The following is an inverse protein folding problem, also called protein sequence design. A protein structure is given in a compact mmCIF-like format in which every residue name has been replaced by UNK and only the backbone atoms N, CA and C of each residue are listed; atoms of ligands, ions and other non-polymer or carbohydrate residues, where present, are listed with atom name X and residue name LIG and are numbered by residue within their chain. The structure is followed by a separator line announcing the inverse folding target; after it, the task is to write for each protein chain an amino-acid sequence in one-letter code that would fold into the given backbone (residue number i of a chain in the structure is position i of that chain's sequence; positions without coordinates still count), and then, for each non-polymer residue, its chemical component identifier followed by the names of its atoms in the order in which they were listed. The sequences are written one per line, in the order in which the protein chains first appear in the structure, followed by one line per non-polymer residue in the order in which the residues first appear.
data_IF_780657679296
#
_entry.id   IF_780657679296
#
_cell.length_a   1.000
_cell.length_b   1.000
_cell.length_c   1.000
_cell.angle_alpha   90.00
_cell.angle_beta   90.00
_cell.angle_gamma   90.00
#
_symmetry.space_group_name_H-M   'P 1'
#
loop_
_entity.id
_entity.type
_entity.pdbx_description
1 polymer ?
#
# COMPACT_ATOMS: atom_id res chain seq x y z
N UNK A 1 21.71 -17.77 49.19
CA UNK A 1 22.92 -17.93 47.86
C UNK A 1 22.58 -18.99 46.89
N UNK A 2 22.82 -20.15 47.52
CA UNK A 2 22.29 -21.31 46.57
C UNK A 2 20.53 -21.76 45.91
N UNK A 3 19.91 -21.44 47.06
CA UNK A 3 18.39 -21.44 46.47
C UNK A 3 17.75 -20.04 45.55
N UNK A 4 18.78 -19.17 45.34
CA UNK A 4 18.24 -18.13 45.23
C UNK A 4 18.95 -17.76 43.82
N UNK A 5 20.07 -18.45 43.36
CA UNK A 5 20.66 -18.60 42.29
C UNK A 5 20.16 -19.62 41.32
N UNK A 6 19.41 -20.70 42.03
CA UNK A 6 18.47 -21.92 40.75
C UNK A 6 17.27 -21.73 40.86
N UNK A 7 16.24 -19.88 41.90
CA UNK A 7 15.19 -19.71 41.04
C UNK A 7 15.20 -19.04 39.94
N UNK A 8 16.46 -18.01 40.34
CA UNK A 8 16.57 -16.80 38.73
C UNK A 8 17.05 -18.30 37.63
N UNK A 9 17.55 -18.98 38.00
CA UNK A 9 18.00 -20.04 36.46
C UNK A 9 17.02 -20.48 35.91
N UNK A 10 16.17 -20.89 37.31
CA UNK A 10 14.33 -21.67 36.42
C UNK A 10 13.60 -20.71 35.45
N UNK A 11 13.59 -19.82 36.08
CA UNK A 11 12.86 -18.19 35.78
C UNK A 11 13.32 -18.03 34.16
N UNK A 12 14.70 -18.01 34.53
CA UNK A 12 15.43 -17.64 32.69
C UNK A 12 15.74 -18.78 32.50
N UNK A 13 15.26 -19.84 32.50
CA UNK A 13 15.56 -20.81 31.25
C UNK A 13 13.52 -20.50 30.64
N UNK A 14 12.73 -20.54 31.76
CA UNK A 14 11.10 -20.16 31.46
C UNK A 14 11.25 -19.14 30.49
N UNK A 15 11.84 -17.97 30.33
CA UNK A 15 11.78 -17.12 29.52
C UNK A 15 12.09 -17.07 28.53
N UNK A 16 13.68 -17.84 28.31
CA UNK A 16 13.84 -18.35 27.17
C UNK A 16 13.55 -19.11 26.55
N UNK A 17 12.48 -20.32 26.96
CA UNK A 17 11.77 -21.31 25.91
C UNK A 17 10.70 -20.76 26.00
N UNK A 18 10.18 -19.49 26.24
CA UNK A 18 9.00 -18.71 25.88
C UNK A 18 8.47 -18.93 24.22
N UNK A 19 7.84 -19.52 23.96
CA UNK A 19 6.43 -19.77 22.46
C UNK A 19 7.03 -18.27 21.59
N UNK A 20 7.56 -18.05 20.62
CA UNK A 20 7.13 -17.06 19.53
C UNK A 20 6.61 -17.60 18.70
N UNK A 21 5.43 -17.09 17.92
CA UNK A 21 4.77 -17.27 16.90
C UNK A 21 5.11 -16.21 16.14
N UNK A 22 5.20 -17.24 14.21
CA UNK A 22 5.70 -16.05 13.23
C UNK A 22 4.55 -16.74 12.03
N UNK A 23 3.44 -15.05 11.95
CA UNK A 23 2.50 -15.83 11.16
C UNK A 23 2.82 -15.09 9.74
N UNK A 24 2.76 -15.71 8.68
CA UNK A 24 2.98 -15.32 6.93
C UNK A 24 1.70 -15.29 6.56
N UNK A 25 1.26 -14.09 6.21
CA UNK A 25 -0.64 -14.09 5.85
C UNK A 25 -0.45 -12.68 4.10
N UNK A 26 -0.67 -13.37 2.93
CA UNK A 26 -0.91 -12.93 1.67
C UNK A 26 -2.23 -12.35 2.11
N UNK A 27 -2.54 -10.86 1.61
CA UNK A 27 -4.18 -10.25 1.87
C UNK A 27 -4.63 -10.62 0.15
N UNK A 28 -5.37 -11.41 0.51
CA UNK A 28 -6.32 -11.73 -1.13
C UNK A 28 -7.30 -11.17 -0.70
N UNK A 29 -7.55 -10.24 -1.94
CA UNK A 29 -9.22 -9.77 -2.13
C UNK A 29 -10.13 -11.11 -1.96
N UNK A 30 -11.54 -10.17 -1.78
CA UNK A 30 -12.69 -11.15 -1.64
C UNK A 30 -13.09 -11.88 -3.51
N UNK A 31 -12.73 -12.95 -2.94
CA UNK A 31 -13.40 -14.02 -4.57
C UNK A 31 -12.21 -14.44 -5.27
N UNK A 32 -10.76 -13.72 -5.01
CA UNK A 32 -9.79 -14.09 -5.79
C UNK A 32 -8.52 -15.24 -5.19
N UNK A 33 -8.10 -16.47 -5.76
CA UNK A 33 -7.05 -17.01 -5.03
C UNK A 33 -5.85 -16.65 -5.12
N UNK A 34 -5.19 -17.14 -3.76
CA UNK A 34 -3.66 -16.74 -3.61
C UNK A 34 -2.52 -16.61 -4.59
N UNK A 35 -1.69 -15.45 -4.84
CA UNK A 35 -0.60 -15.52 -5.94
C UNK A 35 0.31 -15.90 -5.02
N UNK A 36 0.77 -15.87 -4.09
CA UNK A 36 1.53 -16.78 -3.29
C UNK A 36 1.56 -18.24 -3.04
N UNK A 37 0.25 -18.99 -3.33
CA UNK A 37 0.26 -20.11 -3.00
C UNK A 37 1.58 -21.65 -3.53
N UNK A 38 1.94 -22.05 -2.70
CA UNK A 38 3.33 -23.13 -2.98
C UNK A 38 4.58 -22.54 -3.00
N UNK A 39 4.61 -21.21 -2.81
CA UNK A 39 5.80 -20.48 -2.54
C UNK A 39 7.10 -20.62 -1.49
N UNK A 40 7.97 -20.82 -1.61
CA UNK A 40 8.89 -20.66 -0.51
C UNK A 40 9.40 -19.52 -0.07
N UNK A 41 9.05 -19.49 1.89
CA UNK A 41 9.36 -18.17 2.36
C UNK A 41 10.58 -18.80 3.30
N UNK A 42 11.47 -17.93 3.49
CA UNK A 42 12.58 -17.60 4.78
C UNK A 42 12.72 -16.62 5.41
N UNK A 43 12.27 -16.45 6.77
CA UNK A 43 12.58 -15.74 7.97
C UNK A 43 14.61 -15.85 8.52
N UNK A 44 14.75 -14.91 7.87
CA UNK A 44 16.28 -14.35 8.58
C UNK A 44 16.76 -12.94 9.01
N UNK A 45 17.84 -12.88 9.61
CA UNK A 45 18.61 -12.09 9.53
C UNK A 45 19.26 -11.06 8.23
N UNK A 46 19.27 -9.73 7.86
CA UNK A 46 20.15 -9.19 6.68
C UNK A 46 21.09 -10.26 6.80
N UNK A 47 21.55 -9.95 5.24
CA UNK A 47 22.32 -10.79 4.75
C UNK A 47 23.30 -12.43 4.48
N UNK A 48 22.35 -13.33 5.89
CA UNK A 48 22.46 -14.30 6.11
C UNK A 48 22.20 -15.20 4.73
N UNK A 49 23.17 -16.29 4.91
CA UNK A 49 22.44 -18.04 4.01
C UNK A 49 21.58 -18.33 4.49
N UNK A 50 20.48 -18.70 3.53
CA UNK A 50 19.10 -19.46 3.60
C UNK A 50 18.86 -20.69 4.87
N UNK A 51 18.24 -21.10 6.10
CA UNK A 51 18.42 -21.66 6.84
C UNK A 51 17.02 -22.67 6.95
N UNK A 52 16.80 -23.83 6.75
CA UNK A 52 15.75 -24.53 6.32
C UNK A 52 14.82 -24.60 7.87
N UNK A 53 15.62 -24.29 9.27
CA UNK A 53 14.81 -24.52 10.33
C UNK A 53 13.63 -22.89 10.53
N UNK A 54 13.96 -22.00 9.45
CA UNK A 54 13.18 -21.39 9.11
C UNK A 54 12.61 -20.54 7.59
N UNK A 55 12.76 -21.56 7.15
CA UNK A 55 12.27 -21.62 5.72
C UNK A 55 10.83 -22.14 6.09
N UNK A 56 9.81 -21.88 5.19
CA UNK A 56 8.91 -23.45 5.01
C UNK A 56 7.65 -22.60 3.77
N UNK A 57 6.87 -23.19 3.25
CA UNK A 57 6.12 -23.50 1.70
C UNK A 57 4.42 -22.44 2.32
N UNK A 58 4.36 -21.76 1.85
CA UNK A 58 2.37 -21.12 1.91
C UNK A 58 1.95 -21.91 1.29
N UNK A 59 0.65 -22.46 2.43
CA UNK A 59 -0.61 -23.28 1.75
C UNK A 59 -1.17 -22.69 0.88
N UNK A 60 -2.37 -23.44 0.12
CA UNK A 60 -3.33 -22.62 -0.43
C UNK A 60 -4.00 -21.56 -0.89
N UNK A 61 -3.94 -20.70 0.57
CA UNK A 61 -4.39 -19.30 1.03
C UNK A 61 -3.49 -18.60 1.20
N UNK A 62 -2.44 -18.66 0.97
CA UNK A 62 -1.21 -17.85 1.05
C UNK A 62 -0.73 -17.84 2.62
N UNK A 63 -0.59 -18.62 3.07
CA UNK A 63 -0.58 -18.75 4.61
C UNK A 63 0.45 -19.80 5.15
N UNK A 64 1.54 -19.12 5.87
CA UNK A 64 2.42 -19.94 6.71
C UNK A 64 2.56 -20.00 8.56
N UNK A 65 2.79 -20.33 8.85
CA UNK A 65 3.48 -20.29 10.38
C UNK A 65 4.84 -21.08 10.81
N UNK A 66 5.53 -20.38 11.23
CA UNK A 66 6.95 -20.53 11.80
C UNK A 66 6.87 -20.63 13.66
N UNK A 67 7.16 -21.43 13.97
CA UNK A 67 7.26 -21.25 15.38
C UNK A 67 8.78 -21.60 16.51
N UNK A 68 8.70 -20.62 16.95
CA UNK A 68 9.81 -20.74 17.86
C UNK A 68 9.75 -20.12 19.09
N UNK A 69 11.19 -20.59 19.78
CA UNK A 69 11.30 -20.14 21.22
C UNK A 69 11.93 -18.97 21.27
N UNK A 70 12.26 -17.99 22.43
CA UNK A 70 13.11 -16.09 22.43
C UNK A 70 14.32 -17.03 22.26
N UNK A 71 14.58 -18.06 23.08
CA UNK A 71 16.37 -18.88 23.01
C UNK A 71 16.22 -18.95 21.40
N UNK A 72 15.65 -19.97 20.26
CA UNK A 72 15.76 -20.35 19.08
C UNK A 72 16.05 -19.05 18.02
N UNK A 73 15.28 -17.87 18.47
CA UNK A 73 15.22 -16.70 17.40
C UNK A 73 16.18 -15.71 18.12
N UNK A 74 16.64 -15.86 19.48
CA UNK A 74 18.01 -15.22 19.26
C UNK A 74 19.09 -15.54 18.87
N UNK A 75 19.17 -17.34 19.14
CA UNK A 75 20.28 -18.35 18.43
C UNK A 75 20.59 -18.04 16.99
N UNK A 76 19.30 -17.90 16.16
CA UNK A 76 19.18 -17.23 14.82
C UNK A 76 19.68 -16.47 14.25
N UNK A 77 20.23 -15.23 15.35
CA UNK A 77 20.44 -13.97 15.06
C UNK A 77 19.37 -13.01 15.37
N UNK A 78 18.48 -13.44 15.52
CA UNK A 78 17.45 -12.30 16.15
C UNK A 78 16.94 -11.72 14.06
N UNK A 79 16.26 -12.80 13.37
CA UNK A 79 16.06 -12.62 12.24
C UNK A 79 14.73 -11.47 12.13
N UNK A 80 15.15 -10.77 10.71
CA UNK A 80 13.91 -9.36 10.36
C UNK A 80 13.76 -9.29 9.59
N UNK A 81 14.12 -10.29 8.28
CA UNK A 81 14.03 -10.04 7.37
C UNK A 81 13.02 -11.09 6.41
N UNK A 82 12.18 -11.22 5.74
CA UNK A 82 11.41 -12.32 5.13
C UNK A 82 11.98 -12.20 3.42
N UNK A 83 12.00 -13.69 3.16
CA UNK A 83 12.43 -13.74 1.55
C UNK A 83 11.39 -14.51 1.04
N UNK A 84 11.05 -14.40 0.07
CA UNK A 84 9.72 -15.45 -0.89
C UNK A 84 10.65 -15.44 -2.55
N UNK A 85 10.35 -16.92 -2.75
CA UNK A 85 10.70 -17.53 -3.98
C UNK A 85 9.18 -18.15 -4.26
N UNK A 86 9.67 -18.31 -6.28
CA UNK A 86 8.26 -19.10 -6.70
C UNK A 86 8.95 -20.20 -6.08
N UNK A 87 7.20 -21.31 -6.50
CA UNK A 87 6.94 -22.64 -6.75
C UNK A 87 7.75 -23.05 -7.43
N UNK A 88 8.77 -24.12 -6.86
CA UNK A 88 9.63 -24.91 -8.19
C UNK A 88 11.07 -24.11 -8.02
N UNK A 89 11.19 -22.77 -7.70
CA UNK A 89 12.56 -22.32 -7.61
C UNK A 89 13.51 -22.81 -6.56
N UNK A 90 14.55 -22.93 -6.96
CA UNK A 90 15.71 -23.45 -5.56
C UNK A 90 16.28 -22.14 -4.56
N UNK A 91 15.75 -21.94 -4.12
CA UNK A 91 16.31 -20.96 -3.10
C UNK A 91 17.72 -20.63 -2.90
N UNK A 92 18.39 -21.19 -3.11
CA UNK A 92 19.84 -21.06 -2.77
C UNK A 92 20.75 -20.67 -3.84
N UNK A 93 19.90 -20.67 -5.32
CA UNK A 93 20.75 -20.60 -6.68
C UNK A 93 19.83 -19.69 -7.21
N UNK A 94 18.77 -19.46 -7.10
CA UNK A 94 17.49 -18.59 -7.51
C UNK A 94 17.40 -16.95 -6.87
N UNK A 95 16.95 -15.97 -7.43
CA UNK A 95 16.74 -15.02 -6.85
C UNK A 95 15.26 -15.00 -5.89
N UNK A 96 15.06 -14.38 -5.22
CA UNK A 96 13.95 -13.79 -4.20
C UNK A 96 13.00 -13.02 -5.07
N UNK A 97 11.77 -13.41 -5.54
CA UNK A 97 10.55 -12.48 -5.85
C UNK A 97 10.58 -11.66 -5.22
N UNK A 98 10.22 -11.38 -3.66
CA UNK A 98 9.81 -10.56 -3.01
C UNK A 98 11.02 -10.65 -1.49
N UNK A 99 11.83 -9.74 -1.02
CA UNK A 99 12.09 -9.14 -0.44
C UNK A 99 11.73 -8.09 1.11
N UNK A 100 11.33 -8.65 2.17
CA UNK A 100 11.07 -7.33 3.08
C UNK A 100 11.19 -7.71 4.32
N UNK A 101 11.43 -6.51 4.95
CA UNK A 101 11.57 -6.11 6.65
C UNK A 101 10.49 -6.17 7.24
N UNK A 102 10.53 -6.89 8.72
CA UNK A 102 9.17 -6.85 9.25
C UNK A 102 10.23 -6.53 11.24
N UNK A 103 8.75 -6.23 12.12
CA UNK A 103 9.06 -6.11 13.72
C UNK A 103 8.72 -6.97 14.23
N UNK A 104 9.46 -7.72 15.07
CA UNK A 104 9.39 -8.64 16.09
C UNK A 104 8.12 -8.19 17.08
N UNK A 105 7.22 -8.78 17.74
CA UNK A 105 6.78 -8.56 18.59
C UNK A 105 6.53 -10.06 19.63
N UNK A 106 6.57 -9.52 20.93
CA UNK A 106 6.38 -10.18 22.04
C UNK A 106 6.57 -12.12 21.90
N UNK A 107 5.07 -12.26 21.15
CA UNK A 107 4.68 -13.67 21.45
C UNK A 107 3.71 -13.81 19.55
N UNK A 108 3.47 -13.08 19.19
CA UNK A 108 2.93 -13.41 17.73
C UNK A 108 3.01 -12.24 16.96
N UNK A 109 4.27 -12.74 16.02
CA UNK A 109 4.71 -11.76 14.84
C UNK A 109 3.59 -11.64 13.56
N UNK A 110 2.89 -11.12 12.86
CA UNK A 110 2.16 -11.19 11.99
C UNK A 110 2.96 -10.75 10.64
N UNK A 111 3.15 -11.38 9.69
CA UNK A 111 4.03 -10.60 8.20
C UNK A 111 3.19 -10.63 7.30
N UNK A 112 2.38 -9.51 6.54
CA UNK A 112 1.53 -9.48 5.98
C UNK A 112 2.59 -9.77 4.41
N UNK A 113 2.17 -10.63 3.36
CA UNK A 113 3.18 -10.83 2.08
C UNK A 113 2.67 -9.69 0.83
N UNK A 114 3.50 -9.30 0.66
CA UNK A 114 2.79 -8.60 -0.49
C UNK A 114 1.63 -7.65 0.05
N UNK A 115 2.34 -6.40 1.00
CA UNK A 115 1.56 -5.13 0.57
C UNK A 115 1.89 -4.87 -0.80
N UNK A 116 0.48 -5.27 -1.72
CA UNK A 116 0.68 -5.10 -2.66
C UNK A 116 0.28 -3.33 -2.31
N UNK A 117 0.30 -2.31 -2.19
CA UNK A 117 -0.27 -0.99 -1.42
C UNK A 117 -1.38 -0.82 -2.76
N UNK A 118 -2.68 -0.88 -1.89
CA UNK A 118 -3.65 -1.06 -3.23
C UNK A 118 -3.91 0.13 -3.93
N UNK A 119 -3.46 -0.40 -5.29
CA UNK A 119 -3.42 0.52 -6.22
C UNK A 119 -4.86 1.02 -6.19
N UNK A 120 -4.83 2.10 -6.50
CA UNK A 120 -5.98 2.78 -7.22
C UNK A 120 -5.73 4.02 -7.87
N UNK A 121 -6.87 3.87 -9.24
CA UNK A 121 -7.09 5.26 -9.76
C UNK A 121 -7.68 6.88 -9.49
N UNK A 122 -7.07 7.48 -8.97
CA UNK A 122 -7.40 8.63 -8.99
C UNK A 122 -7.73 9.81 -10.02
N UNK A 123 -8.52 10.14 -10.08
CA UNK A 123 -9.26 10.67 -11.70
C UNK A 123 -10.12 11.69 -10.81
N UNK A 124 -10.55 12.84 -12.24
CA UNK A 124 -11.07 13.83 -11.58
C UNK A 124 -12.68 13.62 -11.81
N UNK A 125 -13.47 13.52 -11.30
CA UNK A 125 -15.22 13.31 -11.30
C UNK A 125 -15.78 14.28 -12.03
N UNK A 126 -15.74 15.21 -11.39
CA UNK A 126 -16.82 16.87 -11.75
C UNK A 126 -15.79 17.72 -12.37
N UNK A 127 -16.26 18.45 -13.16
CA UNK A 127 -15.73 19.87 -13.68
C UNK A 127 -17.09 21.10 -13.31
N UNK A 128 -15.64 22.42 -12.86
CA UNK A 128 -16.26 23.44 -12.23
C UNK A 128 -17.30 24.07 -13.24
N UNK A 129 -18.21 24.54 -12.50
CA UNK A 129 -19.36 25.47 -13.12
C UNK A 129 -18.23 26.94 -13.58
N UNK A 130 -18.02 27.06 -14.99
CA UNK A 130 -17.74 27.86 -15.56
C UNK A 130 -16.09 27.58 -16.23
N UNK A 131 -15.86 26.74 -16.19
CA UNK A 131 -14.58 26.28 -17.41
C UNK A 131 -15.52 25.97 -18.72
N UNK A 132 -15.03 25.81 -19.69
CA UNK A 132 -15.44 25.21 -20.94
C UNK A 132 -16.44 23.61 -20.72
N UNK A 133 -16.14 23.03 -19.45
CA UNK A 133 -16.65 21.78 -19.69
C UNK A 133 -17.59 21.87 -18.27
N UNK A 134 -17.45 22.87 -17.70
CA UNK A 134 -18.33 22.83 -16.02
C UNK A 134 -19.86 22.45 -16.23
N UNK A 135 -19.54 22.21 -14.85
CA UNK A 135 -21.25 21.47 -13.95
C UNK A 135 -21.04 20.01 -14.65
N UNK A 136 -20.58 19.20 -15.61
CA UNK A 136 -20.39 17.81 -15.75
C UNK A 136 -19.43 16.46 -14.81
N UNK A 137 -19.86 15.97 -14.77
CA UNK A 137 -19.07 14.40 -14.34
C UNK A 137 -18.29 14.07 -15.26
N UNK A 138 -17.04 13.10 -15.19
CA UNK A 138 -16.58 12.38 -15.90
C UNK A 138 -17.13 11.64 -17.05
N UNK A 139 -17.91 10.90 -16.64
CA UNK A 139 -19.22 10.12 -16.96
C UNK A 139 -20.26 11.28 -18.63
N UNK A 140 -20.47 11.99 -18.33
CA UNK A 140 -21.43 13.35 -18.91
C UNK A 140 -20.17 13.54 -19.45
N UNK A 141 -19.27 13.86 -19.28
CA UNK A 141 -17.91 14.73 -20.38
C UNK A 141 -17.36 13.72 -21.33
N UNK A 142 -17.60 12.64 -21.13
CA UNK A 142 -17.04 11.40 -21.93
C UNK A 142 -18.44 11.04 -22.77
N UNK A 143 -19.63 10.81 -22.08
CA UNK A 143 -20.62 10.97 -23.57
C UNK A 143 -20.73 12.21 -24.36
N UNK A 144 -20.73 13.07 -23.65
CA UNK A 144 -20.84 14.45 -24.77
C UNK A 144 -19.61 14.99 -25.49
N UNK A 145 -18.36 14.03 -25.66
CA UNK A 145 -17.32 14.57 -26.62
C UNK A 145 -16.13 13.18 -26.95
N UNK A 146 -17.54 12.51 -28.02
CA UNK A 146 -17.18 11.38 -28.74
C UNK A 146 -16.02 11.37 -29.57
N UNK A 147 -15.57 12.79 -30.01
CA UNK A 147 -14.08 12.73 -30.38
C UNK A 147 -12.96 12.96 -29.76
N UNK A 148 -13.05 13.23 -28.48
CA UNK A 148 -11.95 12.60 -27.55
C UNK A 148 -12.04 11.34 -27.28
N UNK A 149 -12.54 10.97 -27.66
CA UNK A 149 -12.55 8.98 -26.94
C UNK A 149 -11.84 8.37 -27.76
N UNK A 150 -11.26 8.48 -28.78
CA UNK A 150 -10.65 8.20 -30.04
C UNK A 150 -10.61 6.35 -29.95
N UNK A 151 -12.06 6.42 -29.77
CA UNK A 151 -12.19 4.95 -29.55
C UNK A 151 -11.80 4.09 -28.11
N UNK A 152 -11.68 4.69 -27.39
CA UNK A 152 -11.50 4.00 -25.99
C UNK A 152 -12.41 3.95 -25.07
N UNK A 153 -12.92 3.37 -24.61
CA UNK A 153 -13.79 2.95 -23.22
C UNK A 153 -13.91 4.38 -22.02
N UNK A 154 -14.57 4.12 -21.23
CA UNK A 154 -14.47 5.16 -20.15
C UNK A 154 -13.87 4.64 -19.37
N UNK A 155 -12.99 3.32 -19.34
CA UNK A 155 -12.03 3.25 -18.59
C UNK A 155 -10.87 3.68 -18.77
N UNK A 156 -10.46 2.88 -20.03
CA UNK A 156 -9.30 3.25 -20.31
C UNK A 156 -9.06 4.94 -20.46
N UNK A 157 -10.13 5.57 -20.94
CA UNK A 157 -10.47 7.20 -20.42
C UNK A 157 -9.75 7.90 -19.57
N UNK A 158 -10.55 7.14 -18.37
CA UNK A 158 -10.38 7.68 -17.06
C UNK A 158 -8.78 7.14 -16.62
N UNK A 159 -8.10 5.74 -16.99
CA UNK A 159 -6.62 5.54 -17.05
C UNK A 159 -5.60 6.55 -17.85
N UNK A 160 -5.86 6.99 -19.08
CA UNK A 160 -5.23 7.91 -19.50
C UNK A 160 -5.19 9.20 -19.22
N UNK A 161 -6.56 9.77 -18.11
CA UNK A 161 -6.20 10.76 -17.45
C UNK A 161 -6.32 10.56 -15.83
N UNK A 162 -5.84 10.10 -15.17
CA UNK A 162 -5.46 9.70 -13.59
C UNK A 162 -4.55 9.67 -13.17
N UNK A 163 -4.16 9.60 -11.84
CA UNK A 163 -2.88 9.09 -11.49
C UNK A 163 -3.19 8.06 -10.79
N UNK A 164 -2.00 7.19 -10.81
CA UNK A 164 -2.40 5.57 -10.17
C UNK A 164 -1.62 6.17 -8.94
N UNK A 165 -2.28 5.51 -7.26
CA UNK A 165 -2.10 6.02 -6.27
C UNK A 165 -1.74 4.92 -5.27
N UNK A 166 -0.93 4.51 -4.40
CA UNK A 166 -0.68 3.62 -2.82
C UNK A 166 -0.83 4.51 -1.99
N UNK A 167 -2.05 4.20 -1.13
CA UNK A 167 -1.62 3.96 0.62
C UNK A 167 -1.29 3.09 0.94
N UNK A 168 -0.25 3.56 2.35
CA UNK A 168 0.70 2.07 2.79
C UNK A 168 0.71 2.90 4.21
N UNK A 169 0.72 2.10 5.00
CA UNK A 169 0.95 2.33 6.93
C UNK A 169 -0.44 2.26 7.27
N UNK A 170 -0.13 2.71 8.63
CA UNK A 170 -1.33 3.07 10.15
C UNK A 170 -1.73 3.72 10.38
N UNK A 171 -3.00 4.52 10.95
CA UNK A 171 -3.02 5.48 11.54
C UNK A 171 -2.27 6.80 11.21
N UNK A 172 -1.27 8.04 12.31
CA UNK A 172 -0.73 8.88 11.52
C UNK A 172 0.28 8.93 11.00
N UNK A 173 0.78 7.37 10.66
CA UNK A 173 2.31 6.84 9.88
C UNK A 173 1.59 6.61 8.55
N UNK A 174 0.62 7.23 7.96
CA UNK A 174 0.10 6.74 6.89
C UNK A 174 0.80 7.75 5.60
N UNK A 175 1.00 6.95 4.63
CA UNK A 175 1.60 7.55 3.17
C UNK A 175 1.19 7.44 2.25
N UNK A 176 0.69 8.41 1.26
CA UNK A 176 0.10 8.06 -0.16
C UNK A 176 1.23 8.76 -0.97
N UNK A 177 1.49 8.12 -1.91
CA UNK A 177 2.39 7.83 -2.72
C UNK A 177 1.70 7.77 -4.71
N UNK A 178 2.22 8.31 -5.27
CA UNK A 178 1.59 8.30 -6.72
C UNK A 178 2.97 7.23 -7.11
N UNK A 179 2.50 6.36 -7.47
CA UNK A 179 3.37 5.44 -8.26
C UNK A 179 3.13 5.66 -10.00
N UNK A 180 2.57 6.31 -10.34
CA UNK A 180 2.23 6.99 -12.32
C UNK A 180 1.10 7.56 -12.26
N UNK A 181 1.85 8.62 -13.24
CA UNK A 181 1.10 9.97 -13.04
C UNK A 181 0.78 10.00 -15.32
N UNK A 182 -0.45 10.85 -15.51
CA UNK A 182 -0.06 10.67 -16.93
C UNK A 182 0.62 11.26 -17.67
N UNK A 183 1.32 10.25 -19.05
CA UNK A 183 2.25 10.91 -19.95
C UNK A 183 2.07 11.87 -20.38
N UNK A 184 2.95 13.03 -20.00
CA UNK A 184 2.96 14.68 -20.21
C UNK A 184 2.38 15.15 -19.33
N UNK A 185 2.25 14.84 -17.86
CA UNK A 185 2.03 15.65 -17.63
C UNK A 185 2.27 15.30 -15.56
N UNK A 186 3.55 15.22 -16.11
CA UNK A 186 5.01 15.04 -14.92
C UNK A 186 5.16 16.01 -13.98
N UNK A 187 4.89 17.01 -14.97
CA UNK A 187 4.77 18.28 -14.08
C UNK A 187 3.90 18.91 -12.83
N UNK A 188 2.87 18.56 -12.93
CA UNK A 188 1.74 18.29 -12.56
C UNK A 188 1.93 18.26 -10.85
N UNK A 189 1.08 19.22 -10.34
CA UNK A 189 2.00 18.88 -8.67
C UNK A 189 1.57 18.06 -8.02
N UNK A 190 0.32 16.94 -8.12
CA UNK A 190 0.38 16.18 -7.29
C UNK A 190 1.52 14.96 -7.49
N UNK A 191 1.69 14.94 -8.80
CA UNK A 191 2.87 13.77 -8.75
C UNK A 191 4.07 14.32 -8.48
N UNK A 192 4.20 15.54 -8.74
CA UNK A 192 6.05 16.07 -8.03
C UNK A 192 5.87 16.11 -6.31
N UNK A 193 4.63 16.00 -5.78
CA UNK A 193 4.64 16.04 -4.52
C UNK A 193 4.53 14.74 -4.04
N UNK A 194 4.05 13.81 -4.94
CA UNK A 194 3.45 12.48 -4.16
C UNK A 194 4.02 11.58 -4.77
N UNK A 195 5.38 12.01 -5.73
CA UNK A 195 6.06 10.47 -6.26
C UNK A 195 7.14 10.24 -4.56
N UNK A 196 7.35 11.24 -3.93
CA UNK A 196 8.20 10.98 -2.30
C UNK A 196 7.23 10.49 -1.39
N UNK A 197 5.95 10.67 -1.86
CA UNK A 197 4.84 10.23 -0.23
C UNK A 197 4.47 11.86 0.04
N UNK A 198 3.15 11.94 0.68
CA UNK A 198 2.54 12.74 0.94
C UNK A 198 2.39 12.11 2.75
N UNK A 199 2.90 12.64 3.62
CA UNK A 199 2.17 11.76 4.65
C UNK A 199 1.27 12.42 5.35
N UNK A 200 -0.10 11.08 5.56
CA UNK A 200 -1.44 11.75 6.43
C UNK A 200 -1.62 10.57 7.34
N UNK A 201 -2.83 10.86 7.71
CA UNK A 201 -3.49 10.01 8.75
C UNK A 201 -4.72 8.80 7.85
N UNK A 202 -4.52 7.99 7.97
CA UNK A 202 -5.23 6.76 7.49
C UNK A 202 -5.98 6.32 9.07
N UNK A 203 -7.66 6.25 8.67
CA UNK A 203 -8.54 5.53 9.47
C UNK A 203 -8.11 4.78 10.21
N UNK A 204 -8.89 3.89 11.33
CA UNK A 204 -8.69 2.76 11.72
C UNK A 204 -9.68 1.40 11.27
N UNK A 205 -10.33 1.42 9.86
CA UNK A 205 -11.11 0.98 9.05
C UNK A 205 -10.08 0.63 7.72
N UNK A 206 -9.33 1.52 7.61
CA UNK A 206 -8.10 1.68 6.27
C UNK A 206 -8.89 2.35 5.16
N UNK A 207 -9.67 3.22 5.21
CA UNK A 207 -10.98 3.26 4.52
C UNK A 207 -11.16 5.08 4.09
N UNK A 208 -10.84 5.41 4.99
CA UNK A 208 -10.27 7.20 4.73
C UNK A 208 -9.11 7.36 4.96
N UNK A 209 -8.57 8.30 3.51
CA UNK A 209 -7.29 8.92 4.16
C UNK A 209 -6.98 10.34 4.27
N UNK A 210 -6.31 11.12 5.05
CA UNK A 210 -6.28 12.33 5.01
C UNK A 210 -5.20 13.00 5.33
N UNK A 211 -4.37 13.96 4.92
CA UNK A 211 -3.74 14.84 4.40
C UNK A 211 -3.74 16.21 4.41
N UNK A 212 -2.80 16.84 5.13
CA UNK A 212 -2.16 18.51 4.79
C UNK A 212 -1.43 18.40 3.91
N UNK A 213 -0.82 19.05 3.19
CA UNK A 213 0.18 19.36 2.11
C UNK A 213 0.57 20.95 1.46
N UNK A 214 1.39 21.42 1.82
CA UNK A 214 1.82 22.90 1.35
C UNK A 214 0.77 24.37 1.89
N UNK A 215 0.77 24.83 1.68
CA UNK A 215 0.14 26.21 2.15
C UNK A 215 -1.48 25.80 2.24
N UNK A 216 -1.71 25.38 3.27
CA UNK A 216 -3.48 24.83 3.29
C UNK A 216 -3.92 23.92 1.87
N UNK A 217 -3.08 23.09 1.77
CA UNK A 217 -3.66 22.15 0.73
C UNK A 217 -4.00 21.13 1.70
N UNK A 218 -5.19 20.10 1.08
CA UNK A 218 -5.79 18.87 2.20
C UNK A 218 -6.10 17.86 1.17
N UNK A 219 -6.21 16.73 0.99
CA UNK A 219 -6.65 15.49 0.92
C UNK A 219 -7.26 14.73 1.68
N UNK A 220 -8.41 14.45 0.96
CA UNK A 220 -9.40 13.49 1.54
C UNK A 220 -9.54 12.08 0.35
N UNK A 221 -9.25 11.29 1.15
CA UNK A 221 -9.67 10.10 -0.23
C UNK A 221 -10.94 9.40 0.75
N UNK A 222 -11.58 8.39 0.43
CA UNK A 222 -12.51 7.45 1.08
C UNK A 222 -13.06 6.30 -0.16
N UNK A 223 -11.87 4.95 0.42
CA UNK A 223 -11.88 4.23 -0.52
C UNK A 223 -13.21 3.53 -0.65
N UNK A 224 -14.25 3.35 0.36
CA UNK A 224 -15.70 3.19 0.70
C UNK A 224 -16.29 3.17 -0.61
N UNK A 225 -16.22 4.73 -0.35
CA UNK A 225 -17.65 5.25 -1.42
C UNK A 225 -16.85 5.96 -2.61
N UNK A 226 -15.52 5.83 -3.12
CA UNK A 226 -15.25 5.88 -4.15
C UNK A 226 -14.65 7.31 -4.42
N UNK A 227 -15.03 8.25 -3.61
CA UNK A 227 -14.96 10.09 -3.38
C UNK A 227 -14.00 10.33 -2.69
N UNK A 228 -13.13 11.24 -3.85
CA UNK A 228 -12.11 12.20 -3.18
C UNK A 228 -11.93 13.59 -3.13
N UNK A 229 -11.41 14.10 -2.17
CA UNK A 229 -11.52 15.69 -2.37
C UNK A 229 -10.28 16.18 -1.51
N UNK A 230 -9.77 16.62 -3.25
CA UNK A 230 -8.93 18.04 -3.11
C UNK A 230 -9.18 18.90 -3.04
N UNK A 231 -8.34 20.07 -1.45
CA UNK A 231 -8.70 21.35 -1.44
C UNK A 231 -7.29 22.25 -1.41
N UNK A 232 -7.72 23.32 -1.91
CA UNK A 232 -6.60 24.57 -2.23
C UNK A 232 -6.36 25.41 -2.75
N UNK A 233 -5.17 26.21 -2.64
CA UNK A 233 -5.26 27.89 -3.08
C UNK A 233 -4.38 27.36 -4.84
N UNK A 234 -4.13 26.03 -4.93
CA UNK A 234 -3.77 25.35 -6.27
C UNK A 234 -3.99 24.05 -6.76
N UNK A 235 -5.55 23.82 -6.25
CA UNK A 235 -6.11 22.77 -6.52
C UNK A 235 -5.70 22.03 -7.94
N UNK A 236 -4.98 20.94 -7.91
CA UNK A 236 -4.61 20.28 -8.92
C UNK A 236 -5.96 19.51 -9.71
N UNK A 237 -5.82 20.16 -11.20
CA UNK A 237 -6.33 19.60 -12.28
C UNK A 237 -5.59 18.66 -13.05
N UNK A 238 -6.71 17.76 -13.69
CA UNK A 238 -5.96 16.76 -14.24
C UNK A 238 -6.36 17.15 -15.96
N UNK A 239 -7.89 17.85 -16.51
CA UNK A 239 -7.73 18.21 -17.69
C UNK A 239 -8.08 18.89 -18.27
N UNK A 240 -7.44 20.48 -17.12
CA UNK A 240 -7.42 21.63 -17.81
C UNK A 240 -5.81 21.87 -18.28
N UNK A 241 -5.84 21.76 -19.59
CA UNK A 241 -4.21 22.91 -20.29
C UNK A 241 -4.65 24.18 -20.09
N UNK A 242 -3.91 25.62 -19.87
CA UNK A 242 -4.13 26.61 -19.50
C UNK A 242 -5.20 26.99 -18.81
N UNK A 243 -4.73 27.66 -17.93
CA UNK A 243 -5.10 29.26 -16.92
C UNK A 243 -6.93 29.18 -16.88
N UNK A 244 -7.51 29.44 -15.89
CA UNK A 244 -8.40 30.04 -14.96
C UNK A 244 -8.10 30.50 -13.37
N UNK A 245 -7.78 31.28 -13.04
CA UNK A 245 -8.06 31.33 -11.81
C UNK A 245 -9.07 30.87 -10.27
N UNK A 246 -10.55 30.74 -11.89
CA UNK A 246 -11.61 30.19 -10.59
C UNK A 246 -11.80 29.32 -9.38
N UNK A 247 -10.86 28.41 -8.90
CA UNK A 247 -11.05 27.75 -7.95
C UNK A 247 -11.01 28.10 -6.66
N UNK A 248 -11.15 29.78 -6.57
CA UNK A 248 -10.95 30.10 -5.35
C UNK A 248 -12.40 30.46 -4.43
N UNK A 249 -13.26 29.56 -4.70
CA UNK A 249 -14.60 29.41 -3.76
C UNK A 249 -15.19 28.15 -3.39
N UNK A 250 -14.77 27.19 -3.91
CA UNK A 250 -15.81 26.26 -3.21
C UNK A 250 -15.59 25.72 -2.21
N UNK A 251 -16.37 25.68 -1.47
CA UNK A 251 -16.78 25.00 0.31
C UNK A 251 -15.98 23.87 0.36
N UNK A 252 -16.15 23.14 -0.68
CA UNK A 252 -14.90 21.30 -0.57
C UNK A 252 -14.43 21.04 -1.71
N UNK A 253 -13.93 22.20 -2.41
CA UNK A 253 -12.73 22.05 -3.73
C UNK A 253 -13.58 20.87 -4.69
N UNK A 254 -12.47 20.89 -5.33
CA UNK A 254 -12.80 19.73 -6.85
C UNK A 254 -13.29 18.31 -6.06
N UNK A 255 -14.28 17.92 -6.69
CA UNK A 255 -14.62 16.27 -6.37
C UNK A 255 -13.76 15.56 -7.73
N UNK A 256 -13.18 14.49 -6.79
CA UNK A 256 -12.25 13.66 -7.53
C UNK A 256 -12.95 11.95 -7.26
N UNK A 257 -12.94 11.15 -8.55
CA UNK A 257 -13.09 9.67 -8.17
C UNK A 257 -11.77 8.63 -7.76
N UNK A 258 -11.87 7.98 -7.09
CA UNK A 258 -11.48 6.98 -6.55
C UNK A 258 -11.82 5.57 -6.88
N UNK A 259 -11.00 4.77 -7.45
CA UNK A 259 -11.53 3.32 -7.87
C UNK A 259 -10.07 2.55 -7.46
N UNK A 260 -10.66 0.93 -7.58
CA UNK A 260 -9.40 0.04 -7.34
C UNK A 260 -8.42 -0.11 -8.65
N UNK A 261 -7.41 -0.11 -8.49
CA UNK A 261 -6.54 -0.41 -10.05
C UNK A 261 -5.81 -2.05 -9.90
N UNK A 262 -7.05 -2.45 -10.39
CA UNK A 262 -6.15 -4.17 -10.98
C UNK A 262 -5.44 -3.42 -12.37
N UNK A 263 -4.02 -3.27 -12.67
CA UNK A 263 -3.25 -3.26 -13.40
C UNK A 263 -3.08 -4.33 -14.14
N UNK A 264 -3.17 -4.02 -15.93
CA UNK A 264 -3.20 -5.68 -16.45
C UNK A 264 -1.52 -5.98 -16.46
#
# INVERSE_FOLDING_TARGET
NRKTYSANATELRQALNAPMEFEIIEGIPDGEKSKYAGCTVDIRRPDAQIDKNWATVLDKDGRATIDATILGYMQAGIPTQLRLWNKGDDPYEDAPILTQEFKVTEKRTVIPLGSVAKKYLLYQDTFEIGAYYGGRTIDEFYDAHGSMREGRSLDEFKRDHSYIITVEGKGADAVLTVIDALKGKEESPLNALGKDGIAGALDASGNIFTASYGDGETIEINFDTGAAYLNGPYTMRSFDSYMTPESRGLPNGMRYGVQPYAGE
#
